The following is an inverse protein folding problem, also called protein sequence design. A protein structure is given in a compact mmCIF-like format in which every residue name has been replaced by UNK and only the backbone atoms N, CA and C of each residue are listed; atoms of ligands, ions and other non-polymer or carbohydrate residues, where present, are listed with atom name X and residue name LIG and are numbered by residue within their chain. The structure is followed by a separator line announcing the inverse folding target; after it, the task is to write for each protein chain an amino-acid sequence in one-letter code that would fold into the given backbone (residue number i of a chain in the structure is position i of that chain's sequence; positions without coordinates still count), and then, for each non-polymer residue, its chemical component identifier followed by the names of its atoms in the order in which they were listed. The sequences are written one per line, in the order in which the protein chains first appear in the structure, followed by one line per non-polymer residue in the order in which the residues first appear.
data_IF_224037067939
#
_entry.id   IF_224037067939
#
_cell.length_a   1.000
_cell.length_b   1.000
_cell.length_c   1.000
_cell.angle_alpha   90.00
_cell.angle_beta   90.00
_cell.angle_gamma   90.00
#
_symmetry.space_group_name_H-M   'P 1'
#
loop_
_entity.id
_entity.type
_entity.pdbx_description
1 polymer ?
#
# COMPACT_ATOMS: atom_id res chain seq x y z
N UNK A 1 -12.91 -2.69 -19.55
CA UNK A 1 -11.18 -2.51 -19.60
C UNK A 1 -11.10 -3.99 -20.66
N UNK A 2 -10.76 -3.87 -22.28
CA UNK A 2 -10.87 -4.88 -23.30
C UNK A 2 -9.09 -5.90 -22.66
N UNK A 3 -9.74 -6.73 -21.68
CA UNK A 3 -8.44 -7.65 -21.92
C UNK A 3 -8.02 -8.22 -23.39
N UNK A 4 -6.20 -7.56 -23.81
CA UNK A 4 -6.63 -8.48 -24.98
C UNK A 4 -5.91 -10.21 -25.08
N UNK A 5 -7.05 -10.93 -24.68
CA UNK A 5 -6.51 -12.37 -24.33
C UNK A 5 -6.17 -12.65 -26.18
N UNK A 6 -4.98 -13.06 -25.73
CA UNK A 6 -4.32 -13.81 -27.04
C UNK A 6 -4.58 -15.53 -26.80
N UNK A 7 -5.91 -15.61 -27.57
CA UNK A 7 -6.46 -16.92 -27.65
C UNK A 7 -5.79 -17.76 -28.85
N UNK A 8 -4.92 -16.74 -29.52
CA UNK A 8 -3.76 -18.03 -30.40
C UNK A 8 -2.94 -17.25 -30.43
N UNK A 9 -1.48 -18.29 -30.61
CA UNK A 9 -0.22 -18.09 -30.72
C UNK A 9 0.10 -17.30 -31.81
N UNK A 10 0.92 -16.14 -31.74
CA UNK A 10 1.30 -15.29 -33.06
C UNK A 10 2.19 -16.25 -33.67
N UNK A 11 2.93 -17.45 -33.24
CA UNK A 11 3.80 -17.87 -33.87
C UNK A 11 3.56 -19.35 -34.94
N UNK A 12 2.65 -19.68 -34.36
CA UNK A 12 2.19 -20.74 -35.14
C UNK A 12 0.56 -21.12 -35.07
N UNK A 13 -0.33 -20.39 -35.10
CA UNK A 13 -1.75 -19.92 -34.83
C UNK A 13 -2.01 -20.91 -34.20
N UNK A 14 -1.78 -21.61 -33.31
CA UNK A 14 -2.45 -22.75 -32.57
C UNK A 14 -3.10 -22.27 -31.44
N UNK A 15 -4.34 -23.00 -30.98
CA UNK A 15 -4.61 -22.38 -29.82
C UNK A 15 -4.61 -22.44 -28.59
N UNK A 16 -4.15 -21.31 -27.85
CA UNK A 16 -3.68 -21.29 -26.34
C UNK A 16 -4.38 -20.65 -25.61
N UNK A 17 -4.15 -21.10 -24.23
CA UNK A 17 -5.09 -20.85 -22.70
C UNK A 17 -4.23 -19.28 -22.59
N UNK A 18 -5.20 -18.69 -21.48
CA UNK A 18 -4.17 -17.80 -21.16
C UNK A 18 -3.65 -17.91 -19.90
N UNK A 19 -3.38 -19.23 -19.22
CA UNK A 19 -2.85 -19.21 -18.16
C UNK A 19 -1.74 -20.27 -18.88
N UNK A 20 -1.36 -20.45 -19.89
CA UNK A 20 -0.37 -21.20 -20.90
C UNK A 20 0.64 -19.97 -20.57
N UNK A 21 2.10 -20.12 -20.64
CA UNK A 21 3.17 -19.64 -20.28
C UNK A 21 4.41 -19.44 -21.38
N UNK A 22 3.79 -20.82 -22.16
CA UNK A 22 4.36 -21.42 -23.33
C UNK A 22 3.75 -22.11 -23.93
N UNK A 23 3.58 -21.61 -25.51
CA UNK A 23 2.52 -22.37 -26.60
C UNK A 23 2.95 -23.83 -26.43
N UNK A 24 1.88 -24.95 -26.08
CA UNK A 24 2.47 -26.24 -25.98
C UNK A 24 2.47 -27.29 -27.44
N UNK A 25 1.96 -25.94 -29.12
CA UNK A 25 2.10 -26.61 -30.39
C UNK A 25 3.79 -26.43 -30.76
N UNK A 26 4.21 -25.29 -30.45
CA UNK A 26 5.37 -24.58 -30.94
C UNK A 26 6.42 -24.61 -29.91
N UNK A 27 6.45 -24.78 -28.79
CA UNK A 27 7.57 -24.66 -27.74
C UNK A 27 7.57 -23.01 -26.77
N UNK A 28 7.19 -22.21 -28.26
CA UNK A 28 7.32 -20.62 -27.79
C UNK A 28 6.60 -20.19 -26.64
N UNK A 29 7.59 -19.00 -26.01
CA UNK A 29 6.91 -18.04 -25.05
C UNK A 29 5.64 -17.30 -25.22
N UNK A 30 5.05 -17.30 -24.66
CA UNK A 30 4.13 -16.06 -24.58
C UNK A 30 4.25 -15.07 -23.96
N UNK A 31 4.12 -13.73 -24.45
CA UNK A 31 4.10 -12.70 -23.41
C UNK A 31 2.99 -12.57 -22.74
N UNK A 32 3.03 -12.30 -22.26
CA UNK A 32 1.76 -12.26 -20.53
C UNK A 32 2.14 -10.59 -20.42
N UNK A 33 0.85 -9.91 -20.59
CA UNK A 33 1.05 -8.77 -19.80
C UNK A 33 1.03 -8.62 -18.52
N UNK A 34 1.83 -9.38 -17.47
CA UNK A 34 1.79 -9.71 -16.06
C UNK A 34 1.62 -8.52 -15.80
N UNK A 35 0.90 -7.83 -14.63
CA UNK A 35 0.07 -6.65 -14.10
C UNK A 35 1.48 -5.66 -14.34
N UNK A 36 1.26 -4.56 -15.28
CA UNK A 36 2.57 -3.55 -15.48
C UNK A 36 1.39 -2.46 -14.24
N UNK A 37 2.36 -3.19 -12.96
CA UNK A 37 2.62 -1.66 -12.24
C UNK A 37 3.52 -1.03 -12.03
N UNK A 38 4.22 -0.41 -13.39
CA UNK A 38 5.03 0.03 -13.55
C UNK A 38 5.93 0.73 -12.73
N UNK A 39 6.92 0.91 -12.41
CA UNK A 39 7.66 1.61 -11.52
C UNK A 39 7.15 3.00 -10.55
N UNK A 40 6.50 3.63 -11.64
CA UNK A 40 5.86 4.86 -11.00
C UNK A 40 4.69 4.18 -9.76
N UNK A 41 3.94 3.31 -10.62
CA UNK A 41 2.15 2.68 -9.70
C UNK A 41 3.01 2.10 -8.63
N UNK A 42 4.13 1.41 -8.78
CA UNK A 42 4.53 0.58 -7.44
C UNK A 42 5.68 1.51 -6.42
N UNK A 43 6.01 2.64 -6.62
CA UNK A 43 6.44 3.61 -5.78
C UNK A 43 5.51 4.72 -5.71
N UNK A 44 4.19 4.48 -6.51
CA UNK A 44 3.57 5.15 -5.46
C UNK A 44 2.74 4.57 -4.34
N UNK A 45 2.39 3.30 -4.55
CA UNK A 45 2.11 2.14 -3.75
C UNK A 45 3.16 2.21 -2.58
N UNK A 46 4.55 2.15 -2.61
CA UNK A 46 4.67 2.01 -1.45
C UNK A 46 4.97 3.47 -0.52
N UNK A 47 4.95 4.74 -1.72
CA UNK A 47 5.11 6.13 -0.75
C UNK A 47 3.86 5.90 -0.16
N UNK A 48 2.85 5.39 -0.87
CA UNK A 48 1.13 5.51 0.27
C UNK A 48 1.46 4.55 1.50
N UNK A 49 1.83 3.67 1.38
CA UNK A 49 1.74 2.56 2.54
C UNK A 49 3.20 3.25 3.33
N UNK A 50 4.02 3.79 3.02
CA UNK A 50 4.71 4.45 4.01
C UNK A 50 4.14 5.77 4.59
N UNK A 51 3.16 6.34 3.48
CA UNK A 51 2.70 7.85 4.07
C UNK A 51 1.27 7.68 5.03
N UNK A 52 0.59 5.81 5.16
CA UNK A 52 -0.49 5.53 5.38
C UNK A 52 -0.72 4.90 7.01
N UNK A 53 0.63 4.51 7.81
CA UNK A 53 0.39 4.23 8.98
C UNK A 53 0.82 5.36 9.65
N UNK A 54 1.89 6.11 9.84
CA UNK A 54 2.63 7.60 10.58
C UNK A 54 2.96 8.94 9.60
N UNK A 55 2.47 8.48 8.92
CA UNK A 55 3.30 9.78 7.73
C UNK A 55 3.00 11.22 7.44
N UNK A 56 3.11 11.96 8.09
CA UNK A 56 3.39 13.43 7.86
C UNK A 56 4.79 13.76 7.64
N UNK A 57 5.67 13.41 7.66
CA UNK A 57 6.98 13.57 7.97
C UNK A 57 8.17 13.76 7.00
N UNK A 58 8.01 13.16 5.57
CA UNK A 58 8.56 13.32 4.55
C UNK A 58 8.61 14.84 3.64
N UNK A 59 7.43 15.28 3.72
CA UNK A 59 8.03 16.81 3.29
C UNK A 59 8.15 17.52 4.15
N UNK A 60 7.56 17.07 5.58
CA UNK A 60 8.43 18.18 6.68
C UNK A 60 9.78 18.73 6.68
N UNK A 61 10.81 17.45 6.54
CA UNK A 61 11.80 18.04 6.33
C UNK A 61 12.64 18.33 4.75
N UNK A 62 11.84 18.25 3.56
CA UNK A 62 12.17 18.88 2.65
C UNK A 62 11.94 20.51 2.57
N UNK A 63 10.64 20.58 3.25
CA UNK A 63 9.88 22.16 3.67
C UNK A 63 11.03 22.90 4.73
N UNK A 64 11.24 22.35 5.83
CA UNK A 64 12.05 22.48 6.98
C UNK A 64 13.65 22.95 6.48
N UNK A 65 14.00 22.51 5.21
CA UNK A 65 15.54 22.96 4.93
C UNK A 65 15.68 23.99 3.84
N UNK A 66 14.34 24.51 3.62
CA UNK A 66 14.56 25.62 2.51
C UNK A 66 14.51 27.36 3.49
N UNK A 67 15.77 27.48 2.83
CA UNK A 67 15.98 29.25 3.56
C UNK A 67 15.06 30.24 3.39
N UNK A 68 13.39 29.98 2.99
CA UNK A 68 12.38 30.70 2.58
C UNK A 68 11.41 30.54 3.96
N UNK A 69 11.01 31.74 4.86
CA UNK A 69 10.72 31.56 6.03
C UNK A 69 9.17 31.09 6.28
N UNK A 70 8.25 31.12 4.45
CA UNK A 70 6.91 30.72 4.42
C UNK A 70 7.07 28.82 4.06
N UNK A 71 8.20 28.24 4.00
CA UNK A 71 8.54 27.00 3.54
C UNK A 71 8.85 26.61 5.28
N UNK A 72 9.69 26.92 6.43
CA UNK A 72 9.16 26.53 7.53
C UNK A 72 8.13 26.60 8.22
N UNK A 73 7.18 27.15 7.80
CA UNK A 73 6.05 27.33 8.76
C UNK A 73 5.14 26.12 8.31
N UNK A 74 5.00 25.13 7.28
CA UNK A 74 4.56 24.44 6.11
C UNK A 74 5.12 23.25 7.10
N UNK A 75 6.24 23.21 7.11
CA UNK A 75 6.97 21.97 7.54
C UNK A 75 6.01 21.85 8.98
N UNK A 76 6.29 23.13 9.93
CA UNK A 76 5.68 23.08 11.63
C UNK A 76 4.55 22.54 11.20
N UNK A 77 3.53 23.17 10.62
CA UNK A 77 2.38 22.57 10.70
C UNK A 77 2.23 21.08 10.43
N UNK A 78 2.78 20.52 9.52
CA UNK A 78 2.83 18.99 9.31
C UNK A 78 3.40 18.46 10.15
N UNK A 79 4.22 18.79 11.07
CA UNK A 79 4.81 17.94 11.97
C UNK A 79 3.67 18.27 13.02
N UNK A 80 3.56 19.25 13.40
CA UNK A 80 2.55 19.30 14.83
C UNK A 80 1.27 18.45 14.39
N UNK A 81 0.54 18.57 13.43
CA UNK A 81 -0.57 17.38 12.97
C UNK A 81 0.13 16.05 12.44
N UNK A 82 1.13 15.95 12.44
CA UNK A 82 1.70 14.31 12.87
C UNK A 82 1.81 14.18 14.04
N UNK A 83 2.21 14.53 15.14
CA UNK A 83 1.96 14.86 16.67
C UNK A 83 0.71 14.66 16.90
N UNK A 84 -0.57 14.97 16.64
CA UNK A 84 -1.58 15.40 16.72
C UNK A 84 -2.38 13.59 16.56
N UNK A 85 -1.81 12.97 15.27
CA UNK A 85 -2.87 12.29 14.57
C UNK A 85 -1.84 10.83 15.30
N UNK A 86 -0.56 11.27 16.15
CA UNK A 86 -0.18 9.45 16.97
C UNK A 86 -0.66 9.90 18.42
N UNK A 87 -1.31 10.92 18.75
CA UNK A 87 -1.56 11.36 19.98
C UNK A 87 -3.07 10.67 20.07
N UNK A 88 -3.47 11.00 18.84
CA UNK A 88 -5.44 10.28 18.75
C UNK A 88 -5.26 8.99 18.63
N UNK A 89 -4.28 8.47 17.79
CA UNK A 89 -3.98 6.81 17.25
C UNK A 89 -3.89 5.88 18.88
N UNK A 90 -2.97 7.04 19.55
CA UNK A 90 -2.87 5.67 20.81
C UNK A 90 -3.78 6.28 21.97
N UNK A 91 -4.49 7.02 21.84
CA UNK A 91 -5.67 7.31 22.69
C UNK A 91 -6.93 6.44 22.11
N UNK A 92 -7.15 6.37 21.15
CA UNK A 92 -8.06 5.46 20.25
C UNK A 92 -8.00 3.98 20.60
N UNK A 93 -6.66 3.64 20.57
CA UNK A 93 -5.97 2.45 20.68
C UNK A 93 -5.78 1.91 22.08
N UNK A 94 -5.70 3.08 23.35
CA UNK A 94 -6.50 2.27 24.11
C UNK A 94 -7.70 2.60 24.91
N UNK A 95 -8.24 3.13 24.00
CA UNK A 95 -10.24 2.46 24.30
C UNK A 95 -10.24 1.36 23.73
N UNK A 96 -9.90 1.37 23.14
CA UNK A 96 -10.24 -0.25 21.64
C UNK A 96 -9.47 -1.38 23.02
N UNK A 97 -8.46 -1.52 23.63
CA UNK A 97 -7.85 -2.21 24.29
C UNK A 97 -8.39 -1.94 25.34
N UNK A 98 -8.94 -1.63 26.26
CA UNK A 98 -9.77 -1.16 27.49
C UNK A 98 -10.74 -2.19 27.02
N UNK A 99 -11.67 -1.95 26.19
CA UNK A 99 -12.81 -2.65 25.57
C UNK A 99 -12.29 -4.74 25.61
N UNK A 100 -11.56 -4.59 25.37
CA UNK A 100 -11.18 -6.16 24.91
C UNK A 100 -10.48 -6.73 26.71
N UNK A 101 -9.78 -5.91 27.26
CA UNK A 101 -9.75 -6.31 28.62
C UNK A 101 -10.41 -6.56 29.66
N UNK A 102 -11.61 -5.60 29.40
CA UNK A 102 -12.72 -6.15 29.95
C UNK A 102 -13.67 -7.30 29.49
N UNK A 103 -13.59 -8.18 28.12
CA UNK A 103 -14.08 -9.11 27.89
C UNK A 103 -13.52 -10.12 28.74
N UNK A 104 -11.84 -10.23 28.66
CA UNK A 104 -10.95 -11.33 29.20
C UNK A 104 -11.14 -11.38 30.44
N UNK A 105 -11.56 -10.12 30.98
CA UNK A 105 -11.83 -10.80 32.50
C UNK A 105 -13.26 -11.30 32.91
N UNK A 106 -14.12 -11.15 32.00
CA UNK A 106 -16.00 -11.94 32.31
C UNK A 106 -15.30 -13.19 31.86
N UNK A 107 -14.25 -13.50 31.00
CA UNK A 107 -14.06 -15.37 30.40
C UNK A 107 -13.22 -15.90 32.11
N UNK A 108 -12.49 -14.86 31.92
CA UNK A 108 -11.44 -15.86 33.34
C UNK A 108 -12.38 -15.61 34.18
N UNK A 109 -13.58 -14.81 34.74
CA UNK A 109 -14.08 -15.01 35.88
C UNK A 109 -15.86 -16.05 35.51
N UNK A 110 -15.82 -16.40 34.81
CA UNK A 110 -16.64 -18.03 34.21
C UNK A 110 -15.67 -19.44 34.29
N UNK A 111 -14.09 -19.04 35.09
CA UNK A 111 -13.95 -20.25 35.10
C UNK A 111 -13.60 -21.29 33.67
N UNK A 112 -13.30 -20.25 32.82
CA UNK A 112 -11.97 -21.61 31.94
C UNK A 112 -10.65 -21.05 31.74
#
# INVERSE_FOLDING_TARGET
METNIQTTCPHCNNPILPIDIFCPACGKKLKRSDLSTGIQKQIGVYLLSFFLPPFGLFPAIKYLRQADSKSKKIGVIALVLTVISILITISLTKLVLGTFESRLQIYRGIGY
#
